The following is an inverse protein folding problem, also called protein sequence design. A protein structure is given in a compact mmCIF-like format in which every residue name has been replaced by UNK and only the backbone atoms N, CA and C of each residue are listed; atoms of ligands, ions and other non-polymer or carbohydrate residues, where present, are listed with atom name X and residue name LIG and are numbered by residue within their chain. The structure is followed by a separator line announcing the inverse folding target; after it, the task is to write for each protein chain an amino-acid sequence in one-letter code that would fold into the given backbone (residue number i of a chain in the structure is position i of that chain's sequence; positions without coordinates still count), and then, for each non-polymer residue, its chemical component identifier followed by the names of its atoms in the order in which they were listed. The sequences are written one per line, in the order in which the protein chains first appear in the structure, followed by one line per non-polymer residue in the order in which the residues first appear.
data_IF_600796717416
#
_entry.id   IF_600796717416
#
_cell.length_a   1.000
_cell.length_b   1.000
_cell.length_c   1.000
_cell.angle_alpha   90.00
_cell.angle_beta   90.00
_cell.angle_gamma   90.00
#
_symmetry.space_group_name_H-M   'P 1'
#
loop_
_entity.id
_entity.type
_entity.pdbx_description
1 polymer ?
#
# COMPACT_ATOMS: atom_id res chain seq x y z
N UNK A 1 -15.20 -26.80 5.35
CA UNK A 1 -16.03 -25.56 4.68
C UNK A 1 -14.58 -24.87 3.91
N UNK A 2 -14.71 -24.79 2.76
CA UNK A 2 -13.60 -23.69 1.97
C UNK A 2 -14.33 -22.36 2.31
N UNK A 3 -13.78 -21.72 3.26
CA UNK A 3 -14.24 -19.94 3.44
C UNK A 3 -13.44 -19.45 2.09
N UNK A 4 -14.39 -19.10 1.63
CA UNK A 4 -13.67 -18.28 0.32
C UNK A 4 -13.18 -17.33 0.41
N UNK A 5 -11.65 -16.85 0.51
CA UNK A 5 -11.13 -15.35 1.41
C UNK A 5 -11.81 -14.10 0.76
N UNK A 6 -12.33 -13.24 1.15
CA UNK A 6 -12.86 -12.49 0.53
C UNK A 6 -11.89 -11.47 -0.54
N UNK A 7 -11.94 -10.81 -1.79
CA UNK A 7 -11.92 -10.22 -2.50
C UNK A 7 -10.93 -9.23 -2.66
N UNK A 8 -11.32 -8.31 -1.29
CA UNK A 8 -10.69 -7.24 -0.04
C UNK A 8 -9.96 -7.81 0.88
N UNK A 9 -9.53 -8.80 0.75
CA UNK A 9 -8.45 -9.31 1.83
C UNK A 9 -6.80 -8.99 1.14
N UNK A 10 -7.09 -9.84 0.04
CA UNK A 10 -5.72 -9.68 -1.04
C UNK A 10 -4.56 -8.66 -0.12
N UNK A 11 -4.98 -7.38 -0.59
CA UNK A 11 -4.11 -5.97 0.04
C UNK A 11 -4.24 -6.26 1.75
N UNK A 12 -5.06 -6.24 2.23
CA UNK A 12 -4.85 -6.37 3.84
C UNK A 12 -3.84 -7.59 4.08
N UNK A 13 -4.07 -8.13 3.48
CA UNK A 13 -3.21 -9.67 3.81
C UNK A 13 -2.09 -9.56 3.63
N UNK A 14 -1.44 -8.43 2.71
CA UNK A 14 0.28 -8.24 2.54
C UNK A 14 0.81 -7.66 3.52
N UNK A 15 2.06 -8.49 3.61
CA UNK A 15 2.84 -8.12 4.52
C UNK A 15 3.03 -6.47 4.76
N UNK A 16 3.23 -6.14 5.77
CA UNK A 16 3.31 -4.75 6.26
C UNK A 16 5.20 -4.83 5.89
N UNK A 17 5.65 -4.69 5.13
CA UNK A 17 7.28 -4.05 4.80
C UNK A 17 7.09 -2.94 4.24
N UNK A 18 8.22 -2.21 4.82
CA UNK A 18 8.27 -0.70 3.76
C UNK A 18 9.71 -0.49 3.42
N UNK A 19 10.30 -1.74 2.93
CA UNK A 19 11.09 -2.18 2.17
C UNK A 19 11.31 -3.54 1.25
N UNK A 20 11.90 -3.67 0.77
CA UNK A 20 12.74 -4.53 -0.45
C UNK A 20 11.48 -5.23 -1.35
N UNK A 21 10.89 -3.70 -2.00
CA UNK A 21 9.72 -3.98 -3.18
C UNK A 21 9.88 -4.63 -4.03
N UNK A 22 11.15 -4.86 -4.27
CA UNK A 22 11.73 -5.85 -5.52
C UNK A 22 11.68 -7.36 -5.60
N UNK A 23 11.15 -7.55 -3.99
CA UNK A 23 11.33 -9.28 -3.70
C UNK A 23 9.99 -9.81 -3.54
N UNK A 24 9.55 -11.03 -4.27
CA UNK A 24 8.24 -11.51 -4.40
C UNK A 24 7.82 -11.84 -2.66
N UNK A 25 9.23 -12.23 -1.78
CA UNK A 25 8.64 -11.75 -0.13
C UNK A 25 7.42 -10.75 0.19
N UNK A 26 7.99 -9.82 -0.01
CA UNK A 26 7.37 -8.08 0.37
C UNK A 26 5.03 -8.69 -0.47
N UNK A 27 5.29 -9.43 -1.27
CA UNK A 27 4.12 -9.22 -1.69
C UNK A 27 3.26 -10.80 -1.00
N UNK A 28 4.31 -11.55 -0.31
CA UNK A 28 3.19 -12.52 0.66
C UNK A 28 2.16 -12.23 1.54
N UNK A 29 0.87 -12.75 1.22
CA UNK A 29 -0.26 -12.86 2.25
C UNK A 29 0.27 -13.48 3.12
N UNK A 30 0.28 -13.04 4.30
CA UNK A 30 0.88 -13.26 5.77
C UNK A 30 0.02 -13.10 7.14
N UNK A 31 -0.53 -12.44 6.72
CA UNK A 31 -1.70 -11.65 8.01
C UNK A 31 -2.65 -12.75 8.62
N UNK A 32 -3.11 -12.82 9.51
CA UNK A 32 -3.34 -13.99 10.36
C UNK A 32 -4.57 -13.10 11.43
N UNK A 33 -5.71 -13.22 11.63
CA UNK A 33 -6.52 -12.25 12.68
C UNK A 33 -7.59 -13.29 13.09
N UNK A 34 -7.71 -12.64 14.18
CA UNK A 34 -8.32 -13.19 15.22
C UNK A 34 -10.17 -12.92 15.19
N UNK A 35 -10.95 -13.62 15.36
CA UNK A 35 -13.13 -13.09 15.33
C UNK A 35 -12.63 -12.22 15.94
N UNK A 36 -12.16 -11.57 16.84
CA UNK A 36 -11.97 -10.47 17.38
C UNK A 36 -11.59 -9.09 16.14
N UNK A 37 -10.41 -9.13 15.89
CA UNK A 37 -9.95 -7.82 15.01
C UNK A 37 -9.83 -8.49 13.65
N UNK A 38 -10.91 -9.81 13.02
CA UNK A 38 -11.19 -9.35 11.51
C UNK A 38 -12.73 -8.49 11.09
N UNK A 39 -13.22 -8.02 12.03
CA UNK A 39 -13.59 -6.21 11.46
C UNK A 39 -12.65 -5.58 10.77
N UNK A 40 -13.23 -4.85 9.64
CA UNK A 40 -12.82 -4.17 8.80
C UNK A 40 -12.27 -2.88 9.39
N UNK A 41 -13.15 -2.31 10.37
CA UNK A 41 -12.81 -0.94 11.47
C UNK A 41 -11.21 -1.72 12.56
N UNK A 42 -10.94 -2.76 12.56
CA UNK A 42 -10.11 -3.32 13.44
C UNK A 42 -8.56 -3.38 12.63
N UNK A 43 -8.75 -3.14 11.30
CA UNK A 43 -7.51 -3.48 10.29
C UNK A 43 -6.85 -2.74 10.47
N UNK A 44 -5.22 -2.38 11.08
CA UNK A 44 -4.26 -1.24 10.62
C UNK A 44 -4.24 -1.33 9.25
N UNK A 45 -4.09 0.11 8.67
CA UNK A 45 -3.90 0.72 7.33
C UNK A 45 -2.36 0.52 7.11
N UNK A 46 -2.07 0.48 5.98
CA UNK A 46 -0.92 -0.50 5.24
C UNK A 46 -0.44 1.16 3.99
N UNK A 47 0.85 0.69 3.54
CA UNK A 47 1.21 1.43 2.12
C UNK A 47 0.55 0.65 0.92
N UNK A 48 -0.18 -0.56 1.19
CA UNK A 48 -1.13 -0.56 0.35
C UNK A 48 -2.70 -0.37 0.40
N UNK A 49 -3.14 -0.04 1.64
CA UNK A 49 -4.23 -0.20 2.19
C UNK A 49 -4.51 1.69 2.91
N UNK A 50 -3.83 2.52 2.62
CA UNK A 50 -3.97 4.10 3.08
C UNK A 50 -4.97 4.72 2.77
N UNK A 51 -5.01 4.65 1.24
CA UNK A 51 -5.86 4.66 -0.37
C UNK A 51 -7.76 4.81 0.53
N UNK A 52 -8.25 3.54 1.36
CA UNK A 52 -9.26 3.01 1.48
C UNK A 52 -9.43 4.18 2.92
N UNK A 53 -8.78 4.46 3.87
CA UNK A 53 -8.88 5.23 4.26
C UNK A 53 -9.77 6.01 4.49
N UNK A 54 -11.06 6.15 4.66
CA UNK A 54 -11.98 7.31 4.81
C UNK A 54 -12.55 8.51 5.64
N UNK A 55 -11.81 8.31 6.98
CA UNK A 55 -11.49 9.17 7.85
C UNK A 55 -9.93 10.04 7.38
N UNK A 56 -9.24 9.80 6.61
CA UNK A 56 -8.21 10.47 6.48
C UNK A 56 -8.20 11.47 5.41
N UNK A 57 -9.23 12.83 6.24
CA UNK A 57 -8.99 14.06 5.10
C UNK A 57 -7.75 14.36 5.32
N UNK A 58 -6.54 14.07 5.65
CA UNK A 58 -5.14 14.37 5.77
C UNK A 58 -4.46 13.95 4.50
N UNK A 59 -4.40 14.01 3.28
CA UNK A 59 -3.24 13.67 2.87
C UNK A 59 -3.30 13.41 1.41
N UNK A 60 -3.40 13.98 0.20
CA UNK A 60 -3.43 13.64 -0.95
C UNK A 60 -2.38 13.06 -1.35
N UNK A 61 -1.10 13.36 -1.05
CA UNK A 61 0.56 12.59 -0.80
C UNK A 61 0.21 11.19 -0.54
N UNK A 62 -0.35 11.06 0.63
CA UNK A 62 -0.79 9.55 1.51
C UNK A 62 -1.33 8.62 0.19
N UNK A 63 -2.62 9.23 -0.29
CA UNK A 63 -3.09 8.55 -0.92
C UNK A 63 -3.10 8.02 -1.84
N UNK A 64 -2.25 9.00 -2.68
CA UNK A 64 -1.55 8.96 -4.17
C UNK A 64 -0.60 8.08 -3.85
N UNK A 65 0.55 7.70 -2.87
CA UNK A 65 1.39 7.01 -2.99
C UNK A 65 1.02 5.70 -2.97
N UNK A 66 -0.24 5.78 -1.73
CA UNK A 66 -0.74 4.58 -1.28
C UNK A 66 -1.31 3.65 -2.50
N UNK A 67 -2.10 4.11 -3.32
CA UNK A 67 -2.58 4.37 -4.71
C UNK A 67 -1.48 3.45 -5.68
N UNK A 68 0.04 4.06 -5.38
CA UNK A 68 0.81 3.63 -6.46
C UNK A 68 1.15 1.81 -5.53
N UNK A 69 1.34 2.26 -4.95
CA UNK A 69 2.00 0.80 -3.94
C UNK A 69 0.52 -0.33 -3.99
N UNK A 70 -0.23 -0.25 -4.48
CA UNK A 70 -1.69 -0.81 -4.32
C UNK A 70 -1.64 -1.37 -5.76
N UNK A 71 -1.43 -0.25 -7.09
CA UNK A 71 -1.07 -1.06 -8.35
C UNK A 71 -0.05 -1.84 -8.61
N UNK A 72 0.96 -2.09 -8.16
CA UNK A 72 2.02 -2.55 -8.09
C UNK A 72 1.88 -3.68 -7.84
N UNK A 73 1.30 -3.75 -6.17
CA UNK A 73 0.65 -5.22 -6.26
C UNK A 73 0.03 -6.15 -7.12
N UNK A 74 -1.31 -5.30 -6.86
CA UNK A 74 -2.33 -6.36 -8.02
C UNK A 74 -1.46 -6.47 -9.14
N UNK A 75 -0.59 -5.81 -9.53
CA UNK A 75 0.16 -6.42 -10.99
C UNK A 75 0.65 -7.32 -11.10
N UNK A 76 1.81 -7.41 -9.73
CA UNK A 76 2.31 -8.81 -9.25
C UNK A 76 1.20 -10.07 -8.89
N UNK A 77 0.48 -9.37 -9.05
CA UNK A 77 -0.61 -10.88 -8.37
C UNK A 77 -1.25 -11.07 -9.61
N UNK A 78 -1.80 -10.61 -10.51
CA UNK A 78 -1.89 -11.19 -11.86
C UNK A 78 -0.79 -11.26 -12.94
N UNK A 79 0.39 -11.23 -12.97
CA UNK A 79 1.69 -11.85 -13.77
C UNK A 79 2.00 -10.66 -14.56
N UNK A 80 1.39 -9.44 -14.98
CA UNK A 80 1.24 -8.65 -15.78
C UNK A 80 1.91 -7.41 -15.54
N UNK A 81 2.68 -6.82 -16.65
CA UNK A 81 3.75 -5.71 -16.65
C UNK A 81 3.23 -4.08 -16.80
N UNK A 82 4.12 -3.75 -15.96
CA UNK A 82 3.26 -2.65 -15.18
C UNK A 82 3.58 -1.18 -15.79
N UNK A 83 3.86 -0.76 -17.08
CA UNK A 83 4.05 0.44 -17.29
C UNK A 83 2.92 1.29 -17.49
N UNK A 84 2.15 1.42 -18.25
CA UNK A 84 1.22 2.13 -18.84
C UNK A 84 -0.36 2.68 -18.05
N UNK A 85 -0.77 1.52 -17.18
CA UNK A 85 -1.60 2.10 -16.00
C UNK A 85 -1.17 2.76 -14.88
N UNK A 86 0.40 2.34 -14.43
CA UNK A 86 0.82 3.41 -13.39
C UNK A 86 1.63 4.49 -14.07
N UNK A 87 1.97 4.59 -15.27
CA UNK A 87 2.18 6.05 -15.71
C UNK A 87 0.91 6.88 -15.77
N UNK A 88 -0.26 6.90 -16.11
CA UNK A 88 -1.26 6.62 -16.50
C UNK A 88 -2.24 7.36 -15.25
N UNK A 89 -2.13 6.60 -14.08
CA UNK A 89 -2.47 7.02 -13.21
C UNK A 89 -1.74 8.22 -11.82
N UNK A 90 -0.57 8.31 -12.44
CA UNK A 90 0.43 8.92 -11.81
C UNK A 90 0.73 10.34 -12.09
N UNK A 91 0.89 10.79 -13.97
CA UNK A 91 0.40 11.57 -14.43
C UNK A 91 -0.73 12.48 -14.14
N UNK A 92 -1.93 11.89 -13.93
CA UNK A 92 -3.10 12.83 -13.23
C UNK A 92 -2.83 13.36 -11.77
N UNK A 93 -1.61 13.02 -11.31
CA UNK A 93 -1.82 13.65 -9.66
C UNK A 93 -0.41 13.10 -9.16
N UNK A 94 0.27 14.52 -9.67
CA UNK A 94 1.05 15.21 -8.95
C UNK A 94 1.28 16.45 -7.58
N UNK A 95 1.49 15.74 -6.87
CA UNK A 95 1.51 16.38 -5.42
C UNK A 95 2.81 16.79 -4.83
N UNK A 96 3.19 17.59 -4.40
CA UNK A 96 4.18 18.68 -4.43
C UNK A 96 5.61 18.00 -3.46
N UNK A 97 4.89 16.99 -2.19
CA UNK A 97 6.31 16.30 -1.38
C UNK A 97 6.56 15.09 -2.03
N UNK A 98 5.75 14.40 -2.20
CA UNK A 98 5.69 13.01 -3.16
C UNK A 98 6.21 13.04 -4.62
N UNK A 99 5.96 14.29 -5.20
CA UNK A 99 6.25 14.46 -6.80
C UNK A 99 7.57 14.44 -7.46
N UNK A 100 8.31 14.22 -6.85
CA UNK A 100 9.76 14.09 -6.94
C UNK A 100 10.29 12.70 -7.37
N UNK A 101 10.16 12.17 -6.14
CA UNK A 101 10.33 10.78 -6.10
C UNK A 101 8.80 10.28 -7.35
N UNK A 102 7.82 10.47 -7.54
CA UNK A 102 6.60 9.90 -8.35
C UNK A 102 7.42 9.73 -9.92
N UNK A 103 7.95 11.32 -10.20
CA UNK A 103 8.78 11.60 -11.43
C UNK A 103 9.48 10.53 -11.65
N UNK A 104 10.70 10.21 -10.56
CA UNK A 104 11.78 9.55 -10.97
C UNK A 104 11.85 8.44 -11.02
N UNK A 105 10.13 7.57 -10.27
CA UNK A 105 9.65 6.37 -10.92
C UNK A 105 9.49 6.55 -12.62
N UNK A 106 8.62 7.94 -12.99
CA UNK A 106 8.42 7.89 -14.27
C UNK A 106 9.39 7.86 -15.16
N UNK A 107 10.32 8.82 -14.89
CA UNK A 107 11.57 8.82 -15.98
C UNK A 107 12.56 7.55 -15.88
N UNK A 108 12.13 6.37 -14.66
CA UNK A 108 12.65 5.19 -15.19
C UNK A 108 12.15 4.72 -16.52
N UNK A 109 10.64 5.07 -17.10
CA UNK A 109 10.19 4.80 -17.92
C UNK A 109 11.56 5.36 -19.21
N UNK A 110 12.15 4.83 -19.77
CA UNK A 110 12.23 5.56 -21.12
C UNK A 110 11.00 5.48 -22.35
N UNK A 111 11.23 6.62 -22.84
CA UNK A 111 10.14 6.60 -24.03
C UNK A 111 9.68 5.57 -24.72
N UNK A 112 10.64 4.48 -24.72
CA UNK A 112 10.40 3.22 -25.65
C UNK A 112 10.26 1.81 -24.82
N UNK A 113 10.25 2.36 -23.12
CA UNK A 113 10.00 1.32 -22.68
C UNK A 113 8.74 1.42 -22.54
N UNK A 114 8.01 0.00 -22.23
CA UNK A 114 6.02 -0.32 -22.64
C UNK A 114 6.35 -1.25 -20.93
N UNK A 115 7.54 -1.54 -20.89
CA UNK A 115 7.15 -2.48 -19.06
C UNK A 115 7.83 -1.92 -18.12
N UNK A 116 7.55 -1.82 -17.12
CA UNK A 116 9.10 -1.70 -16.13
C UNK A 116 9.00 -3.20 -15.46
N UNK A 117 10.57 -4.02 -15.42
CA UNK A 117 10.14 -5.12 -14.87
C UNK A 117 10.06 -4.71 -13.11
N UNK A 118 9.26 -5.09 -12.44
CA UNK A 118 9.35 -4.51 -10.78
C UNK A 118 9.76 -5.40 -9.76
N UNK A 119 10.06 -7.08 -9.86
CA UNK A 119 11.04 -7.73 -9.44
C UNK A 119 12.25 -7.69 -9.66
N UNK A 120 13.21 -7.92 -8.69
CA UNK A 120 14.51 -7.86 -9.15
C UNK A 120 15.15 -6.20 -9.52
N UNK A 121 14.19 -5.48 -9.79
CA UNK A 121 14.66 -3.69 -9.83
C UNK A 121 15.10 -3.39 -8.91
N UNK A 122 16.14 -2.84 -8.86
CA UNK A 122 16.99 -2.38 -7.19
C UNK A 122 17.06 -0.80 -7.36
N UNK A 123 16.59 -0.32 -8.49
CA UNK A 123 16.65 1.40 -8.93
C UNK A 123 15.07 1.67 -8.77
N UNK A 124 14.15 1.02 -8.86
CA UNK A 124 12.63 0.83 -8.40
C UNK A 124 12.72 1.21 -7.00
N UNK A 125 12.86 -0.50 -6.62
CA UNK A 125 13.19 -0.53 -5.04
C UNK A 125 13.53 1.00 -4.12
N UNK A 126 14.67 1.14 -4.66
CA UNK A 126 15.14 2.47 -4.05
C UNK A 126 14.36 3.68 -3.84
N UNK A 127 13.90 4.30 -4.98
CA UNK A 127 12.75 4.93 -5.13
C UNK A 127 11.02 4.71 -3.97
N UNK A 128 11.26 3.64 -3.89
CA UNK A 128 9.83 2.52 -3.27
C UNK A 128 9.88 2.85 -1.89
N UNK A 129 11.37 2.34 -1.46
CA UNK A 129 11.45 2.42 -0.20
C UNK A 129 11.82 4.19 0.16
N UNK A 130 12.39 5.23 -0.53
CA UNK A 130 12.04 6.48 0.11
C UNK A 130 10.99 7.01 -0.37
N UNK A 131 10.18 6.49 -1.16
CA UNK A 131 8.72 6.59 -0.76
C UNK A 131 7.75 6.44 0.67
N UNK A 132 8.11 4.91 0.91
CA UNK A 132 7.48 4.54 1.76
C UNK A 132 7.78 5.09 3.42
N UNK A 133 9.13 5.72 3.26
CA UNK A 133 9.58 6.52 4.32
C UNK A 133 9.24 7.55 4.29
N UNK A 134 8.66 8.45 3.04
CA UNK A 134 7.41 9.34 3.58
C UNK A 134 6.59 9.20 3.93
N UNK A 135 5.47 8.31 3.47
CA UNK A 135 4.52 8.11 3.77
C UNK A 135 3.87 7.37 5.03
N UNK A 136 5.26 7.51 5.92
CA UNK A 136 5.12 6.60 7.21
C UNK A 136 4.21 7.25 8.20
N UNK A 137 4.18 8.71 8.12
CA UNK A 137 3.93 9.45 9.31
C UNK A 137 1.97 9.47 9.03
N UNK A 138 1.57 9.63 7.97
CA UNK A 138 0.23 9.23 7.41
C UNK A 138 -0.35 7.89 7.57
N UNK A 139 0.08 7.23 7.41
CA UNK A 139 -0.32 5.66 8.12
C UNK A 139 -0.03 5.58 9.85
N UNK A 140 0.60 5.95 10.33
CA UNK A 140 1.07 5.99 11.93
C UNK A 140 -0.56 7.23 12.39
N UNK A 141 -0.33 8.10 11.50
CA UNK A 141 -2.02 8.73 12.00
C UNK A 141 -3.50 8.23 11.73
N UNK A 142 -3.38 7.33 10.54
CA UNK A 142 -4.50 6.54 10.56
C UNK A 142 -4.47 5.59 11.24
N UNK A 143 -3.50 4.66 11.84
CA UNK A 143 -3.60 3.74 12.41
C UNK A 143 -4.33 3.89 14.26
N UNK A 144 -3.51 5.28 14.53
CA UNK A 144 -4.32 5.90 15.70
C UNK A 144 -5.85 5.60 16.30
N UNK A 145 -6.56 6.23 15.09
CA UNK A 145 -7.76 5.96 15.31
C UNK A 145 -8.41 4.56 15.61
N UNK A 146 -7.44 3.19 14.91
CA UNK A 146 -7.64 2.06 14.83
C UNK A 146 -7.09 1.81 16.01
N UNK A 147 -6.59 1.88 16.97
CA UNK A 147 -5.78 1.91 17.89
C UNK A 147 -6.97 2.37 18.73
N UNK A 148 -7.27 3.53 18.98
CA UNK A 148 -8.43 3.43 20.04
C UNK A 148 -9.62 3.30 20.00
N UNK A 149 -10.09 2.51 18.57
CA UNK A 149 -11.32 1.92 18.78
C UNK A 149 -11.08 0.47 19.29
N UNK A 150 -9.71 -0.24 18.72
CA UNK A 150 -9.63 -1.34 19.63
C UNK A 150 -9.42 -1.46 20.93
N UNK A 151 -9.08 -0.36 21.58
CA UNK A 151 -8.66 -0.19 23.35
C UNK A 151 -9.79 0.41 23.78
N UNK A 152 -10.96 0.81 23.00
CA UNK A 152 -12.65 1.22 23.15
C UNK A 152 -13.03 -0.46 23.71
N UNK A 153 -13.22 -0.93 22.43
CA UNK A 153 -13.75 -2.40 22.50
C UNK A 153 -13.34 -3.58 23.90
N UNK A 154 -12.33 -3.19 23.87
CA UNK A 154 -11.29 -4.46 25.52
C UNK A 154 -11.77 -3.49 26.84
N UNK A 155 -11.76 -1.94 26.67
CA UNK A 155 -12.22 -1.37 28.04
C UNK A 155 -13.96 -1.61 28.12
N UNK A 156 -14.42 -2.10 27.12
CA UNK A 156 -15.97 -2.12 27.48
C UNK A 156 -16.44 -3.44 27.58
N UNK A 157 -15.46 -3.99 26.86
CA UNK A 157 -15.61 -5.86 27.66
C UNK A 157 -14.83 -6.17 28.93
N UNK A 158 -15.49 -5.82 29.53
CA UNK A 158 -15.19 -6.02 31.25
C UNK A 158 -15.84 -7.68 31.18
N UNK A 159 -14.45 -9.02 31.04
CA UNK A 159 -15.20 -10.05 31.94
C UNK A 159 -14.49 -10.28 33.27
#
# INVERSE_FOLDING_TARGET
MNKSIHSYDNLYQLRQVQSKFDHLSTYCRCRAASEVTDGHIYQLYTIFTLADCDNCNEATDGRIASLLFRTIALNIFEEDRVAEEITSSLKKNVCTETAEILKLIINLHSENVKTIQMLENKQLNTQLESLALQIAPYITRANQHVSDSICQVFSNSNL
#
